data_IF_529482325959
#
_entry.id   IF_529482325959
#
_cell.length_a   1.000
_cell.length_b   1.000
_cell.length_c   1.000
_cell.angle_alpha   90.00
_cell.angle_beta   90.00
_cell.angle_gamma   90.00
#
_symmetry.space_group_name_H-M   'P 1'
#
loop_
_entity.id
_entity.type
_entity.pdbx_description
1 polymer ?
#
# COMPACT_ATOMS: atom_id res chain seq x y z
N UNK A 1 -35.90 -82.24 40.60
CA UNK A 1 -35.22 -81.48 39.71
C UNK A 1 -36.90 -80.75 38.64
N UNK A 2 -37.81 -79.89 39.34
CA UNK A 2 -37.70 -78.56 38.77
C UNK A 2 -37.48 -78.42 37.47
N UNK A 3 -38.71 -77.59 37.28
CA UNK A 3 -39.47 -76.68 36.11
C UNK A 3 -38.04 -74.79 36.68
N UNK A 4 -38.47 -73.88 35.53
CA UNK A 4 -38.57 -73.29 34.34
C UNK A 4 -37.65 -71.98 34.13
N UNK A 5 -37.69 -71.34 32.78
CA UNK A 5 -37.75 -69.99 32.64
C UNK A 5 -37.16 -69.56 31.36
N UNK A 6 -37.30 -68.19 30.85
CA UNK A 6 -38.28 -67.55 30.10
C UNK A 6 -37.53 -66.56 29.22
N UNK A 7 -38.74 -66.19 28.10
CA UNK A 7 -38.66 -65.01 27.44
C UNK A 7 -37.13 -64.24 26.78
N UNK A 8 -37.10 -63.78 25.66
CA UNK A 8 -37.66 -62.40 24.99
C UNK A 8 -37.24 -62.64 23.66
N UNK A 9 -37.70 -61.88 22.99
CA UNK A 9 -37.96 -61.61 21.41
C UNK A 9 -37.79 -60.43 21.45
N UNK A 10 -37.06 -59.42 21.22
CA UNK A 10 -36.89 -58.13 20.63
C UNK A 10 -36.81 -57.97 19.54
N UNK A 11 -37.67 -57.28 19.18
CA UNK A 11 -37.90 -57.00 17.78
C UNK A 11 -37.13 -55.57 17.18
N UNK A 12 -37.19 -55.87 16.15
CA UNK A 12 -36.56 -54.33 15.12
C UNK A 12 -37.00 -53.26 15.99
N UNK A 13 -35.82 -52.68 15.90
CA UNK A 13 -36.11 -50.90 16.66
C UNK A 13 -36.09 -50.54 15.30
N UNK A 14 -36.65 -50.06 14.25
CA UNK A 14 -36.99 -48.90 13.38
C UNK A 14 -36.26 -47.56 14.30
N UNK A 15 -34.95 -47.42 14.30
CA UNK A 15 -34.80 -45.97 14.68
C UNK A 15 -34.88 -45.25 13.22
N UNK A 16 -35.81 -44.26 13.49
CA UNK A 16 -36.25 -42.91 12.67
C UNK A 16 -34.72 -41.88 12.13
N UNK A 17 -34.72 -41.82 11.13
CA UNK A 17 -33.90 -41.47 10.33
C UNK A 17 -33.75 -39.76 9.95
N UNK A 18 -33.22 -39.11 11.62
CA UNK A 18 -32.48 -37.62 11.74
C UNK A 18 -30.95 -37.77 11.42
N UNK A 19 -30.82 -36.74 10.51
CA UNK A 19 -29.67 -36.57 9.49
C UNK A 19 -28.85 -36.11 10.36
N UNK A 20 -27.20 -36.61 11.32
CA UNK A 20 -26.61 -36.28 12.10
C UNK A 20 -26.45 -34.31 11.67
N UNK A 21 -26.63 -33.85 12.52
CA UNK A 21 -26.00 -32.13 12.57
C UNK A 21 -24.97 -32.19 11.91
N UNK A 22 -23.73 -33.49 12.29
CA UNK A 22 -22.51 -33.68 12.15
C UNK A 22 -22.33 -33.80 10.25
N UNK A 23 -23.56 -33.84 9.61
CA UNK A 23 -23.17 -33.88 8.17
C UNK A 23 -23.92 -32.52 7.50
N UNK A 24 -24.62 -31.44 8.56
CA UNK A 24 -24.39 -30.20 8.11
C UNK A 24 -23.20 -29.30 8.41
N UNK A 25 -22.41 -29.55 9.74
CA UNK A 25 -21.57 -28.59 9.96
C UNK A 25 -20.60 -29.38 8.86
N UNK A 26 -20.87 -31.07 8.51
CA UNK A 26 -19.71 -30.74 7.20
C UNK A 26 -19.90 -30.45 5.60
N UNK A 27 -21.08 -30.15 5.70
CA UNK A 27 -21.53 -29.65 4.30
C UNK A 27 -21.59 -27.98 4.42
N UNK A 28 -21.40 -27.41 5.38
CA UNK A 28 -21.37 -26.26 5.90
C UNK A 28 -19.52 -25.99 5.57
N UNK A 29 -18.62 -26.67 5.99
CA UNK A 29 -17.37 -26.92 5.53
C UNK A 29 -16.92 -27.13 4.59
N UNK A 30 -17.59 -28.18 3.47
CA UNK A 30 -17.54 -28.37 2.40
C UNK A 30 -17.90 -27.02 1.59
N UNK A 31 -19.06 -26.28 1.87
CA UNK A 31 -19.42 -25.35 1.07
C UNK A 31 -18.69 -24.15 1.24
N UNK A 32 -17.87 -24.18 2.27
CA UNK A 32 -16.74 -23.24 3.12
C UNK A 32 -15.35 -23.72 1.70
N UNK A 33 -15.17 -24.52 1.38
CA UNK A 33 -14.10 -25.55 0.99
C UNK A 33 -14.24 -25.89 -0.45
N UNK A 34 -15.05 -26.21 -1.37
CA UNK A 34 -15.42 -26.32 -2.13
C UNK A 34 -15.79 -25.33 -3.44
N UNK A 35 -14.52 -24.78 -3.69
CA UNK A 35 -14.74 -23.67 -4.73
C UNK A 35 -13.16 -22.77 -4.63
N UNK A 36 -12.12 -23.45 -5.41
CA UNK A 36 -10.51 -23.39 -5.91
C UNK A 36 -10.25 -22.54 -4.74
N UNK A 37 -9.28 -23.22 -3.59
CA UNK A 37 -8.96 -22.10 -2.48
C UNK A 37 -7.44 -21.65 -3.05
N UNK A 38 -6.80 -21.95 -3.72
CA UNK A 38 -5.48 -21.92 -4.54
C UNK A 38 -4.85 -20.29 -4.70
N UNK A 39 -5.75 -19.50 -4.94
CA UNK A 39 -5.01 -18.24 -5.84
C UNK A 39 -5.63 -16.69 -5.24
N UNK A 40 -7.21 -16.93 -5.74
CA UNK A 40 -8.13 -15.52 -5.48
C UNK A 40 -8.98 -15.37 -4.99
N UNK A 41 -9.34 -14.75 -3.78
CA UNK A 41 -10.70 -14.73 -3.06
C UNK A 41 -10.80 -13.35 -3.71
N UNK A 42 -11.98 -13.47 -4.10
CA UNK A 42 -12.67 -11.83 -5.04
C UNK A 42 -12.78 -11.05 -4.08
N UNK A 43 -13.11 -10.96 -2.86
CA UNK A 43 -12.96 -10.08 -1.57
C UNK A 43 -11.59 -9.30 -2.01
N UNK A 44 -10.99 -10.01 -1.59
CA UNK A 44 -9.31 -8.73 -1.46
C UNK A 44 -9.12 -8.83 -2.98
N UNK A 45 -9.15 -9.31 -4.42
CA UNK A 45 -9.02 -9.14 -5.34
C UNK A 45 -9.74 -7.18 -5.55
N UNK A 46 -10.83 -7.77 -5.26
CA UNK A 46 -11.99 -6.13 -5.34
C UNK A 46 -11.29 -5.19 -4.53
N UNK A 47 -10.92 -5.76 -3.34
CA UNK A 47 -10.30 -4.55 -1.87
C UNK A 47 -8.85 -3.74 -2.57
N UNK A 48 -8.26 -4.85 -3.18
CA UNK A 48 -7.09 -3.97 -4.27
C UNK A 48 -7.57 -3.23 -5.55
N UNK A 49 -8.39 -3.44 -6.45
CA UNK A 49 -8.66 -3.32 -7.88
C UNK A 49 -9.30 -2.04 -7.57
N UNK A 50 -10.77 -1.73 -6.92
CA UNK A 50 -11.56 -0.63 -6.79
C UNK A 50 -10.71 0.61 -6.52
N UNK A 51 -10.02 0.73 -5.39
CA UNK A 51 -8.77 1.70 -4.28
C UNK A 51 -8.01 2.00 -5.89
N UNK A 52 -7.73 1.39 -6.37
CA UNK A 52 -6.66 1.04 -7.73
C UNK A 52 -6.99 2.14 -8.57
N UNK A 53 -8.36 1.67 -9.08
CA UNK A 53 -9.40 1.90 -10.23
C UNK A 53 -9.67 3.44 -10.29
N UNK A 54 -10.22 3.56 -8.63
CA UNK A 54 -10.59 4.72 -8.34
C UNK A 54 -9.79 6.16 -8.79
N UNK A 55 -8.41 5.91 -8.11
CA UNK A 55 -7.01 6.47 -7.70
C UNK A 55 -6.59 6.73 -9.60
N UNK A 56 -6.90 6.07 -9.98
CA UNK A 56 -6.55 6.24 -11.29
C UNK A 56 -7.72 6.83 -12.19
N UNK A 57 -8.66 6.79 -12.16
CA UNK A 57 -9.96 7.18 -12.66
C UNK A 57 -9.93 9.01 -12.37
N UNK A 58 -9.71 9.11 -11.36
CA UNK A 58 -9.94 10.51 -10.48
C UNK A 58 -8.88 11.17 -10.63
N UNK A 59 -7.20 10.44 -11.24
CA UNK A 59 -6.26 11.49 -11.74
C UNK A 59 -6.65 11.70 -13.07
N UNK A 60 -7.01 10.52 -14.02
CA UNK A 60 -7.28 10.96 -15.22
C UNK A 60 -8.29 12.04 -15.81
N UNK A 61 -9.41 12.03 -14.66
CA UNK A 61 -10.57 12.88 -14.86
C UNK A 61 -9.74 14.42 -14.58
N UNK A 62 -8.44 14.69 -13.61
CA UNK A 62 -8.47 15.79 -12.88
C UNK A 62 -6.98 16.10 -13.98
N UNK A 63 -6.40 15.39 -14.80
CA UNK A 63 -5.01 15.56 -15.65
C UNK A 63 -5.09 16.86 -16.50
N UNK A 64 -6.27 17.34 -17.03
CA UNK A 64 -6.08 17.96 -17.58
C UNK A 64 -6.13 19.49 -17.00
N UNK A 65 -6.46 19.44 -15.63
CA UNK A 65 -7.16 20.97 -14.42
C UNK A 65 -5.45 20.85 -14.36
N UNK A 66 -4.84 20.29 -14.18
CA UNK A 66 -3.55 19.52 -12.54
C UNK A 66 -2.72 19.90 -13.91
N UNK A 67 -2.10 19.62 -15.00
CA UNK A 67 -1.20 19.74 -15.67
C UNK A 67 -1.10 21.47 -16.21
N UNK A 68 -2.38 21.77 -16.64
CA UNK A 68 -2.30 23.04 -16.60
C UNK A 68 -1.63 24.07 -15.36
N UNK A 69 -2.08 23.48 -14.31
CA UNK A 69 -1.56 24.43 -13.44
C UNK A 69 -0.72 24.04 -13.29
N UNK A 70 0.45 23.07 -13.24
CA UNK A 70 1.72 22.87 -13.38
C UNK A 70 2.35 23.22 -13.87
N UNK A 71 2.03 23.29 -15.59
CA UNK A 71 2.82 23.87 -16.33
C UNK A 71 2.63 25.50 -15.80
N UNK A 72 1.84 26.17 -15.75
CA UNK A 72 1.45 27.83 -15.88
C UNK A 72 2.35 27.98 -14.19
N UNK A 73 2.95 27.89 -13.71
CA UNK A 73 3.68 27.47 -12.35
C UNK A 73 5.07 27.41 -12.55
N UNK A 74 5.95 26.27 -13.59
CA UNK A 74 6.93 26.50 -13.94
C UNK A 74 7.74 25.43 -13.00
N UNK A 75 6.54 24.87 -12.22
CA UNK A 75 6.75 23.95 -10.52
C UNK A 75 7.63 22.45 -11.36
N UNK A 76 8.84 22.19 -11.40
CA UNK A 76 9.01 21.20 -12.01
C UNK A 76 9.02 20.08 -10.81
N UNK A 77 9.95 20.30 -9.69
CA UNK A 77 9.28 19.35 -8.24
C UNK A 77 8.18 18.71 -8.43
N UNK A 78 7.01 19.51 -8.76
CA UNK A 78 5.71 18.76 -8.79
C UNK A 78 5.32 18.31 -9.84
N UNK A 79 5.79 18.44 -11.26
CA UNK A 79 5.55 18.25 -12.05
C UNK A 79 5.99 16.24 -11.93
N UNK A 80 7.17 16.12 -12.06
CA UNK A 80 8.00 15.00 -11.34
C UNK A 80 7.93 14.44 -10.32
N UNK A 81 7.16 14.97 -9.49
CA UNK A 81 6.16 14.16 -8.24
C UNK A 81 5.07 13.22 -8.81
N UNK A 82 4.24 14.53 -9.69
CA UNK A 82 2.98 13.75 -10.31
C UNK A 82 3.30 13.24 -11.46
N UNK A 83 4.33 12.76 -12.32
CA UNK A 83 4.22 11.82 -13.17
C UNK A 83 4.59 10.60 -12.40
N UNK A 84 5.71 10.77 -11.83
CA UNK A 84 5.89 9.43 -10.47
C UNK A 84 4.26 8.84 -10.02
N UNK A 85 3.83 9.74 -9.57
CA UNK A 85 2.25 9.30 -9.03
C UNK A 85 1.23 8.42 -9.72
N UNK A 86 1.56 9.08 -10.96
CA UNK A 86 0.93 8.38 -12.16
C UNK A 86 1.03 7.51 -12.62
N UNK A 87 2.59 7.41 -12.90
CA UNK A 87 3.54 5.65 -12.92
C UNK A 87 3.25 4.34 -12.24
N UNK A 88 3.50 5.14 -11.28
CA UNK A 88 3.43 4.12 -9.82
C UNK A 88 1.75 3.57 -9.74
N UNK A 89 0.67 4.72 -9.69
CA UNK A 89 -0.97 4.28 -9.94
C UNK A 89 -1.01 3.12 -11.05
N UNK A 90 -0.45 3.31 -12.20
CA UNK A 90 -0.60 2.51 -12.95
C UNK A 90 -0.27 0.68 -13.13
N UNK A 91 0.86 1.40 -12.59
CA UNK A 91 1.69 -0.47 -12.01
C UNK A 91 0.28 -1.19 -11.12
N UNK A 92 0.99 0.05 -9.79
CA UNK A 92 -0.22 -0.75 -8.89
C UNK A 92 -1.61 -1.27 -9.20
N UNK A 93 -2.40 -0.64 -10.54
CA UNK A 93 -3.06 -1.09 -10.65
C UNK A 93 -2.88 -1.98 -11.71
N UNK A 94 -2.09 -2.29 -12.54
CA UNK A 94 -1.58 -3.23 -13.22
C UNK A 94 -1.71 -4.97 -12.61
N UNK A 95 -0.81 -4.23 -11.40
CA UNK A 95 -0.50 -5.23 -9.74
C UNK A 95 -1.67 -5.99 -9.14
N UNK A 96 -2.92 -5.55 -8.86
CA UNK A 96 -3.99 -5.44 -8.78
C UNK A 96 -5.25 -6.08 -9.81
N UNK A 97 -4.70 -5.84 -10.99
CA UNK A 97 -5.80 -6.42 -11.78
C UNK A 97 -5.08 -8.28 -12.55
N UNK A 98 -3.60 -8.23 -12.42
CA UNK A 98 -3.14 -9.53 -12.66
C UNK A 98 -2.45 -10.35 -11.34
N UNK A 99 -3.53 -9.90 -10.40
CA UNK A 99 -3.43 -10.92 -9.49
C UNK A 99 -3.01 -12.24 -9.69
N UNK A 100 -4.08 -13.02 -10.91
CA UNK A 100 -4.43 -14.47 -11.37
C UNK A 100 -2.87 -15.37 -11.62
N UNK A 101 -2.14 -14.09 -12.23
CA UNK A 101 -0.77 -14.48 -12.77
C UNK A 101 0.36 -15.37 -11.48
N UNK A 102 0.38 -14.92 -10.25
CA UNK A 102 0.94 -15.41 -9.31
C UNK A 102 0.58 -17.33 -9.50
N UNK A 103 -0.67 -17.57 -9.42
CA UNK A 103 -0.83 -18.91 -9.96
C UNK A 103 -0.76 -19.67 -11.27
N UNK A 104 -0.51 -18.34 -11.97
CA UNK A 104 -0.66 -19.29 -13.76
C UNK A 104 0.94 -19.77 -13.90
N UNK A 105 0.41 -21.34 -13.98
CA UNK A 105 2.41 -22.26 -14.70
C UNK A 105 3.29 -21.11 -15.70
N UNK A 106 4.46 -21.44 -15.60
CA UNK A 106 4.96 -20.39 -16.79
C UNK A 106 4.97 -18.84 -16.51
N UNK A 107 4.30 -17.91 -15.48
CA UNK A 107 3.70 -16.45 -15.55
C UNK A 107 4.59 -16.24 -14.62
N UNK A 108 5.54 -16.43 -13.16
CA UNK A 108 6.19 -16.25 -12.25
C UNK A 108 7.35 -15.71 -12.42
N UNK A 109 7.60 -15.35 -13.38
CA UNK A 109 8.82 -14.24 -13.61
C UNK A 109 8.15 -12.95 -14.22
N UNK A 110 7.08 -13.37 -14.56
CA UNK A 110 6.23 -11.81 -15.50
C UNK A 110 5.72 -11.52 -14.20
N UNK A 111 5.21 -11.77 -12.84
CA UNK A 111 4.65 -11.66 -11.87
C UNK A 111 5.68 -10.99 -10.88
N UNK A 112 7.01 -11.47 -10.77
CA UNK A 112 8.26 -11.32 -9.87
C UNK A 112 8.81 -9.52 -10.60
N UNK A 113 8.86 -9.59 -11.99
CA UNK A 113 8.99 -8.54 -12.12
C UNK A 113 7.48 -7.19 -12.29
N UNK A 114 6.60 -7.51 -12.83
CA UNK A 114 5.41 -6.63 -11.97
C UNK A 114 5.80 -6.08 -10.58
N UNK A 115 5.59 -7.35 -9.70
CA UNK A 115 5.85 -6.62 -8.48
C UNK A 115 7.38 -6.38 -8.32
N UNK A 116 8.20 -6.67 -8.36
CA UNK A 116 9.48 -5.71 -8.38
C UNK A 116 8.74 -4.06 -8.77
N UNK A 117 8.77 -3.90 -10.28
CA UNK A 117 8.21 -2.73 -10.75
C UNK A 117 7.43 -1.57 -9.65
N UNK A 118 6.40 -2.60 -9.26
CA UNK A 118 5.42 -1.71 -8.46
C UNK A 118 5.89 -1.65 -7.19
N UNK A 119 6.50 -2.24 -6.10
CA UNK A 119 7.22 -1.90 -5.32
C UNK A 119 8.18 -0.99 -5.25
N UNK A 120 8.87 -0.92 -6.34
CA UNK A 120 10.08 0.56 -6.27
C UNK A 120 9.10 1.45 -7.27
N UNK A 121 8.63 1.33 -7.29
CA UNK A 121 7.39 2.67 -8.35
C UNK A 121 7.31 3.66 -6.83
N UNK A 122 6.43 2.71 -5.60
CA UNK A 122 5.92 3.34 -4.60
C UNK A 122 7.43 3.64 -3.66
N UNK A 123 8.08 2.75 -3.47
CA UNK A 123 9.36 3.29 -2.68
C UNK A 123 10.05 4.34 -3.34
N UNK A 124 10.08 4.87 -4.71
CA UNK A 124 10.70 6.35 -5.19
C UNK A 124 9.92 6.86 -4.79
N UNK A 125 8.55 7.04 -5.18
CA UNK A 125 7.76 8.22 -4.30
C UNK A 125 7.87 8.56 -2.71
N UNK A 126 8.17 7.72 -1.90
CA UNK A 126 8.13 7.69 -0.55
C UNK A 126 9.77 8.03 -0.22
N UNK A 127 10.79 7.90 -1.12
CA UNK A 127 11.89 8.57 -0.69
C UNK A 127 12.20 9.96 -1.30
N UNK A 128 11.03 9.86 -2.36
CA UNK A 128 11.54 11.56 -3.30
C UNK A 128 11.03 12.14 -2.16
N UNK A 129 9.83 11.91 -1.95
CA UNK A 129 9.16 13.22 -0.90
C UNK A 129 9.65 13.24 0.38
N UNK A 130 10.02 12.24 1.06
CA UNK A 130 11.10 12.50 2.14
C UNK A 130 12.16 13.35 1.49
N UNK A 131 12.58 13.24 0.99
CA UNK A 131 13.97 13.92 0.55
C UNK A 131 13.68 15.45 -0.27
N UNK A 132 12.65 15.64 -0.84
CA UNK A 132 12.11 17.29 -1.40
C UNK A 132 11.71 17.71 0.21
N UNK A 133 10.98 17.43 1.00
CA UNK A 133 10.59 18.28 2.36
C UNK A 133 11.75 17.95 3.42
N UNK A 134 12.59 17.23 3.39
CA UNK A 134 14.16 17.52 3.85
C UNK A 134 15.14 18.74 3.53
N UNK A 135 14.46 19.19 2.11
CA UNK A 135 15.68 19.97 1.66
C UNK A 135 14.90 21.56 1.54
N UNK A 136 15.45 21.85 2.36
CA UNK A 136 15.51 23.53 2.95
C UNK A 136 15.64 24.55 1.74
N UNK A 137 15.97 24.47 0.67
CA UNK A 137 16.49 25.19 -0.11
C UNK A 137 16.11 25.33 -1.62
N UNK A 138 15.21 26.43 -1.94
CA UNK A 138 14.47 26.48 -3.51
C UNK A 138 14.87 27.19 -4.50
N UNK A 139 16.76 27.70 -4.55
CA UNK A 139 17.30 27.72 -5.08
C UNK A 139 17.81 26.66 -6.42
N UNK A 140 17.03 27.55 -7.88
CA UNK A 140 16.95 26.26 -9.07
C UNK A 140 16.66 24.73 -8.67
N UNK A 141 14.71 24.91 -8.37
CA UNK A 141 14.39 23.69 -8.39
C UNK A 141 14.37 22.64 -9.31
N UNK A 142 14.79 23.15 -10.36
CA UNK A 142 15.29 21.71 -11.25
C UNK A 142 16.95 21.15 -10.93
N UNK A 143 17.33 21.67 -10.07
CA UNK A 143 18.90 21.17 -10.03
C UNK A 143 18.28 20.30 -8.71
N UNK A 144 18.09 21.40 -7.57
CA UNK A 144 17.99 20.42 -6.16
C UNK A 144 16.88 18.87 -6.41
N UNK A 145 15.98 19.29 -7.76
CA UNK A 145 15.51 18.39 -8.25
C UNK A 145 15.90 16.86 -8.96
N UNK A 146 16.63 17.38 -10.00
CA UNK A 146 17.42 16.40 -10.41
C UNK A 146 18.87 15.55 -8.98
N UNK A 147 19.38 16.49 -8.29
CA UNK A 147 20.22 15.84 -7.43
C UNK A 147 19.33 14.86 -6.13
N UNK A 148 18.01 15.36 -5.58
CA UNK A 148 17.08 14.59 -4.93
C UNK A 148 16.38 13.48 -5.66
N UNK A 149 16.18 13.57 -7.09
CA UNK A 149 16.01 12.71 -7.34
C UNK A 149 16.92 11.22 -7.74
N UNK A 150 18.17 11.93 -8.35
CA UNK A 150 19.54 11.23 -8.36
C UNK A 150 19.54 10.09 -7.37
N UNK A 151 19.54 11.15 -5.98
CA UNK A 151 20.04 10.31 -4.86
C UNK A 151 18.81 9.24 -4.79
N UNK A 152 17.40 9.82 -4.50
CA UNK A 152 16.43 8.72 -4.46
C UNK A 152 16.69 7.78 -5.36
N UNK A 153 16.72 7.69 -6.57
CA UNK A 153 16.73 7.08 -7.81
C UNK A 153 17.86 6.07 -7.34
N UNK A 154 18.89 6.36 -7.10
CA UNK A 154 20.08 5.40 -6.67
C UNK A 154 19.56 4.72 -5.39
N UNK A 155 19.14 5.00 -4.06
CA UNK A 155 18.88 3.64 -3.46
C UNK A 155 17.64 3.00 -3.79
N UNK A 156 16.78 3.69 -4.82
CA UNK A 156 15.70 2.66 -5.00
C UNK A 156 16.11 1.46 -6.06
N UNK A 157 17.51 2.09 -6.79
CA UNK A 157 18.34 0.98 -7.70
C UNK A 157 18.60 0.25 -6.89
N UNK A 158 19.46 0.23 -5.89
CA UNK A 158 20.43 -0.58 -4.95
C UNK A 158 19.57 -1.84 -4.30
N UNK A 159 18.47 -0.86 -3.74
CA UNK A 159 17.49 -1.78 -3.78
C UNK A 159 16.71 -2.89 -4.30
N UNK A 160 15.95 -2.65 -5.52
CA UNK A 160 15.85 -3.27 -6.84
C UNK A 160 16.94 -4.41 -7.12
N UNK A 161 17.73 -4.29 -6.81
CA UNK A 161 19.24 -5.01 -7.20
C UNK A 161 19.37 -5.88 -6.35
N UNK A 162 19.54 -6.04 -5.30
CA UNK A 162 19.22 -6.55 -4.19
C UNK A 162 18.05 -7.20 -3.85
N UNK A 163 16.60 -7.04 -4.22
CA UNK A 163 15.42 -7.68 -4.18
C UNK A 163 15.56 -8.68 -5.49
N UNK A 164 16.17 -8.33 -6.87
CA UNK A 164 16.66 -8.95 -7.72
C UNK A 164 17.71 -10.15 -7.49
N UNK A 165 18.37 -10.05 -6.37
CA UNK A 165 19.50 -11.37 -6.40
C UNK A 165 19.00 -11.87 -5.63
N UNK A 166 17.96 -12.01 -4.80
CA UNK A 166 17.27 -12.55 -4.00
C UNK A 166 16.22 -13.30 -4.66
N UNK A 167 15.43 -12.93 -5.48
CA UNK A 167 14.71 -13.94 -6.11
C UNK A 167 14.89 -14.50 -7.47
N UNK A 168 15.97 -14.19 -8.47
CA UNK A 168 16.66 -14.47 -9.25
C UNK A 168 17.43 -15.41 -9.06
N UNK A 169 18.41 -15.20 -8.08
CA UNK A 169 20.00 -15.78 -7.71
C UNK A 169 19.57 -16.77 -7.10
N UNK A 170 19.11 -16.22 -5.36
CA UNK A 170 18.71 -17.08 -4.35
C UNK A 170 17.42 -18.43 -4.68
N UNK A 171 16.63 -17.51 -5.78
CA UNK A 171 15.27 -18.60 -5.52
C UNK A 171 13.87 -18.41 -4.67
N UNK A 172 14.22 -17.48 -3.85
CA UNK A 172 13.14 -16.90 -2.50
C UNK A 172 12.00 -16.14 -3.57
N UNK A 173 10.64 -17.08 -3.30
CA UNK A 173 10.02 -16.62 -3.63
C UNK A 173 9.18 -15.38 -2.81
N UNK A 174 10.18 -13.83 -2.88
CA UNK A 174 9.30 -12.56 -2.20
C UNK A 174 7.68 -12.13 -2.37
N UNK A 175 7.48 -12.73 -3.50
CA UNK A 175 6.06 -12.05 -3.83
C UNK A 175 4.48 -13.74 -4.02
N UNK A 176 5.47 -14.74 -3.90
CA UNK A 176 4.25 -15.48 -3.49
C UNK A 176 3.85 -15.85 -2.21
N UNK A 177 2.40 -15.80 -2.08
CA UNK A 177 1.64 -15.74 -0.86
C UNK A 177 1.41 -17.48 -0.48
N UNK A 178 1.64 -18.12 -1.13
CA UNK A 178 1.70 -19.61 -0.73
C UNK A 178 2.24 -20.15 0.46
N UNK A 179 3.26 -20.13 0.40
CA UNK A 179 4.40 -20.76 0.83
C UNK A 179 4.71 -20.02 2.18
N UNK A 180 4.04 -20.50 3.68
CA UNK A 180 4.54 -20.07 4.94
C UNK A 180 5.77 -20.79 5.22
N UNK A 181 6.53 -21.69 4.80
CA UNK A 181 7.32 -22.15 5.54
C UNK A 181 8.95 -21.68 5.03
N UNK A 182 8.70 -21.35 3.42
CA UNK A 182 10.59 -20.24 3.61
C UNK A 182 11.26 -19.24 4.84
N UNK A 183 11.57 -19.48 5.27
CA UNK A 183 12.42 -18.95 6.47
C UNK A 183 12.84 -18.03 6.04
N UNK A 184 14.09 -17.85 4.60
CA UNK A 184 14.55 -16.95 3.98
C UNK A 184 13.54 -15.49 3.85
N UNK A 185 12.68 -16.18 2.74
CA UNK A 185 11.36 -15.00 2.76
C UNK A 185 11.48 -13.65 3.90
N UNK A 186 11.07 -14.58 5.16
CA UNK A 186 10.44 -13.80 6.41
C UNK A 186 11.77 -12.97 6.61
N UNK A 187 12.92 -13.92 7.09
CA UNK A 187 14.25 -12.88 7.49
C UNK A 187 14.74 -11.98 6.57
N UNK A 188 14.27 -11.68 4.95
CA UNK A 188 14.91 -10.83 4.31
C UNK A 188 13.87 -9.36 4.09
N UNK A 189 12.34 -10.27 4.63
CA UNK A 189 11.12 -9.23 4.67
C UNK A 189 11.35 -8.08 5.98
N UNK A 190 11.83 -9.60 6.91
CA UNK A 190 12.09 -8.83 8.53
C UNK A 190 13.09 -7.31 8.93
N UNK A 191 14.10 -7.85 7.71
CA UNK A 191 15.18 -6.52 7.89
C UNK A 191 14.89 -5.64 6.76
N UNK A 192 14.10 -6.09 5.92
CA UNK A 192 13.64 -5.09 5.24
C UNK A 192 13.00 -3.86 5.57
N UNK A 193 11.92 -4.54 6.29
CA UNK A 193 11.09 -3.29 7.17
C UNK A 193 11.50 -2.85 8.67
N UNK A 194 12.38 -3.72 9.38
CA UNK A 194 13.61 -2.96 10.43
C UNK A 194 14.08 -1.98 10.06
N UNK A 195 14.97 -1.78 8.50
CA UNK A 195 15.42 -0.92 8.20
C UNK A 195 14.45 0.67 7.67
N UNK A 196 13.35 0.02 7.34
CA UNK A 196 12.37 1.43 7.11
C UNK A 196 11.95 1.52 8.32
N UNK A 197 11.78 1.05 9.43
CA UNK A 197 11.15 1.46 10.74
C UNK A 197 11.91 2.10 11.97
N UNK A 198 13.46 1.94 11.54
CA UNK A 198 14.27 2.26 12.16
C UNK A 198 14.99 3.82 11.30
N UNK A 199 14.77 3.98 10.07
CA UNK A 199 14.49 5.70 9.13
C UNK A 199 13.48 6.00 9.54
N UNK A 200 12.33 5.51 9.38
CA UNK A 200 11.20 6.25 10.42
C UNK A 200 11.29 6.85 11.71
N UNK A 201 11.61 5.95 12.68
CA UNK A 201 11.64 5.83 14.23
C UNK A 201 12.86 7.30 14.26
N UNK A 202 14.15 7.25 13.34
CA UNK A 202 15.35 8.10 13.39
C UNK A 202 14.44 9.53 12.91
N UNK A 203 13.64 9.85 12.19
CA UNK A 203 12.95 11.13 11.70
C UNK A 203 12.29 11.56 12.61
N UNK A 204 11.74 10.23 13.35
CA UNK A 204 10.47 10.97 15.29
C UNK A 204 11.27 11.63 15.74
N UNK A 205 13.05 10.85 16.07
CA UNK A 205 13.80 11.27 17.10
C UNK A 205 14.41 12.18 17.24
N UNK A 206 14.54 12.73 15.80
CA UNK A 206 15.19 13.96 14.88
C UNK A 206 13.89 15.19 15.89
N UNK A 207 12.80 14.78 15.30
CA UNK A 207 11.40 15.66 16.02
C UNK A 207 11.15 15.82 17.05
N UNK A 208 11.43 15.39 18.01
CA UNK A 208 10.74 15.39 19.58
C UNK A 208 12.35 15.55 19.96
N UNK A 209 13.67 16.00 19.64
CA UNK A 209 15.27 16.18 20.21
C UNK A 209 15.65 17.62 19.57
N UNK A 210 16.01 18.05 19.77
CA UNK A 210 16.80 19.61 20.48
C UNK A 210 16.90 19.85 18.70
N UNK A 211 17.33 19.35 18.04
CA UNK A 211 17.10 19.30 16.60
C UNK A 211 16.44 19.47 15.18
N UNK A 212 15.58 19.43 15.63
CA UNK A 212 13.60 19.98 14.93
C UNK A 212 14.01 21.16 14.07
N UNK A 213 14.68 21.75 14.49
CA UNK A 213 15.07 23.31 13.46
C UNK A 213 15.85 22.42 12.06
N UNK A 214 16.36 21.38 12.04
CA UNK A 214 16.68 20.96 10.58
C UNK A 214 15.37 20.20 9.77
N UNK A 215 14.17 19.79 10.20
CA UNK A 215 13.34 19.40 9.49
C UNK A 215 12.25 20.35 9.83
N UNK A 216 11.29 20.20 8.68
CA UNK A 216 10.48 21.16 7.84
C UNK A 216 9.11 21.10 8.65
N UNK A 217 8.77 22.62 9.00
CA UNK A 217 8.10 23.36 10.03
C UNK A 217 6.67 22.54 9.20
N UNK A 218 6.10 21.76 8.27
CA UNK A 218 5.06 21.45 7.88
C UNK A 218 4.23 20.31 8.75
N UNK A 219 2.98 20.41 9.72
CA UNK A 219 2.23 19.43 10.55
C UNK A 219 1.70 18.22 9.39
N UNK A 220 1.71 18.37 8.36
CA UNK A 220 0.85 17.01 7.26
C UNK A 220 2.25 16.01 7.32
N UNK A 221 3.45 16.82 7.11
CA UNK A 221 4.75 15.52 7.04
C UNK A 221 4.80 15.17 8.38
N UNK A 222 4.80 15.21 9.97
CA UNK A 222 5.00 14.40 10.71
C UNK A 222 3.55 13.48 10.73
N UNK A 223 2.37 13.84 10.72
CA UNK A 223 1.63 12.80 10.37
C UNK A 223 1.81 11.75 9.80
N UNK A 224 2.44 11.89 8.48
CA UNK A 224 2.95 10.93 6.99
C UNK A 224 4.03 10.18 8.38
N UNK A 225 4.59 10.71 8.70
CA UNK A 225 6.04 9.91 9.57
C UNK A 225 5.50 9.04 10.22
N UNK A 226 4.57 9.60 11.50
CA UNK A 226 3.97 8.48 12.14
C UNK A 226 3.09 7.59 11.77
N UNK A 227 2.51 7.99 10.66
CA UNK A 227 1.62 6.86 10.19
C UNK A 227 2.77 5.90 9.39
N UNK A 228 3.68 5.93 8.83
CA UNK A 228 4.43 5.51 8.22
C UNK A 228 5.05 4.69 8.95
N UNK A 229 5.99 5.25 10.15
CA UNK A 229 6.00 4.57 11.57
C UNK A 229 5.45 3.60 12.28
N UNK A 230 4.12 3.66 12.47
CA UNK A 230 3.13 2.95 12.86
C UNK A 230 2.79 1.50 11.90
N UNK A 231 2.67 1.36 10.41
CA UNK A 231 2.46 0.50 9.66
C UNK A 231 3.90 0.12 9.92
N UNK A 232 5.36 0.43 9.33
CA UNK A 232 6.22 -0.51 9.41
C UNK A 232 6.59 -1.23 10.22
N UNK A 233 6.29 -0.42 11.71
CA UNK A 233 6.22 -1.71 13.27
C UNK A 233 5.11 -2.15 13.31
N UNK A 234 4.30 -2.60 12.77
CA UNK A 234 3.24 -3.64 12.29
C UNK A 234 3.60 -4.46 11.60
N UNK A 235 4.16 -4.07 10.39
CA UNK A 235 4.80 -4.78 9.32
C UNK A 235 6.05 -5.61 10.13
N UNK A 236 6.86 -5.09 10.64
CA UNK A 236 7.91 -5.69 11.58
C UNK A 236 7.59 -6.42 12.40
N UNK A 237 5.85 -6.54 12.99
CA UNK A 237 5.80 -7.50 14.32
C UNK A 237 5.17 -8.68 13.06
N UNK A 238 4.46 -8.35 12.04
CA UNK A 238 3.61 -9.28 11.43
C UNK A 238 5.05 -10.29 10.59
N UNK A 239 5.91 -10.20 10.34
CA UNK A 239 6.94 -10.56 9.43
C UNK A 239 8.21 -11.27 10.73
N UNK A 240 7.98 -10.95 11.37
CA UNK A 240 8.67 -11.69 12.71
C UNK A 240 8.03 -12.60 13.48
N UNK A 241 6.34 -12.77 13.53
CA UNK A 241 5.58 -13.76 13.96
C UNK A 241 5.17 -14.90 12.54
N UNK A 242 5.29 -14.44 11.67
CA UNK A 242 5.59 -15.24 10.21
C UNK A 242 6.60 -15.83 10.03
N UNK A 243 6.94 -15.41 10.49
CA UNK A 243 9.13 -15.91 10.52
C UNK A 243 8.61 -16.96 11.71
N UNK A 244 8.54 -16.87 12.73
CA UNK A 244 8.13 -18.57 13.50
C UNK A 244 7.22 -19.15 13.48
N UNK A 245 6.82 -18.96 12.26
CA UNK A 245 5.01 -19.92 11.69
C UNK A 245 3.51 -19.82 12.52
N UNK A 246 4.10 -18.58 13.08
CA UNK A 246 2.38 -17.89 13.52
C UNK A 246 1.89 -17.57 13.05
N UNK A 247 0.63 -17.91 12.48
CA UNK A 247 -0.66 -18.12 11.67
C UNK A 247 -1.28 -16.28 11.69
N UNK A 248 -1.44 -15.76 12.98
CA UNK A 248 -1.18 -14.63 12.61
C UNK A 248 -0.79 -13.52 12.31
N UNK A 249 0.73 -13.88 12.43
CA UNK A 249 1.82 -13.29 11.19
C UNK A 249 0.98 -12.88 9.97
N UNK A 250 0.89 -14.44 9.73
CA UNK A 250 0.43 -14.11 7.91
C UNK A 250 -0.89 -13.42 7.60
N UNK A 251 -1.77 -13.61 8.86
CA UNK A 251 -2.97 -13.07 8.57
C UNK A 251 -2.79 -11.43 8.43
N UNK A 252 -1.47 -10.80 9.31
CA UNK A 252 -1.53 -9.73 9.70
C UNK A 252 -0.90 -9.02 8.41
N UNK A 253 0.54 -9.60 7.77
CA UNK A 253 0.79 -9.52 6.40
C UNK A 253 0.00 -9.17 5.08
N UNK A 254 -1.17 -9.65 5.53
CA UNK A 254 -1.84 -9.71 4.45
C UNK A 254 -2.82 -8.67 4.74
N UNK A 255 -3.20 -8.18 5.75
CA UNK A 255 -3.77 -7.43 5.75
C UNK A 255 -2.97 -5.99 5.72
N UNK A 256 -1.76 -5.83 6.26
CA UNK A 256 -1.25 -4.54 5.24
C UNK A 256 -0.59 -4.55 4.24
N UNK A 257 -0.49 -6.13 3.21
CA UNK A 257 -0.58 -5.63 1.59
C UNK A 257 -1.66 -5.43 1.00
N UNK A 258 -2.59 -5.61 1.57
CA UNK A 258 -3.74 -4.97 1.43
C UNK A 258 -4.08 -3.30 1.50
N UNK A 259 -3.77 -2.77 2.86
CA UNK A 259 -3.66 -1.45 3.13
C UNK A 259 -2.76 -0.76 2.18
N UNK A 260 -1.64 -1.51 2.00
CA UNK A 260 -0.42 -0.55 1.64
C UNK A 260 -0.57 -0.63 0.24
N UNK A 261 -0.90 -1.62 -0.85
CA UNK A 261 -2.02 -1.58 -2.61
C UNK A 261 -2.97 -0.70 -2.37
N UNK A 262 -3.93 -0.57 -1.76
CA UNK A 262 -5.43 -0.11 -1.58
C UNK A 262 -5.21 1.42 -1.15
N UNK A 263 -4.32 1.78 -0.12
CA UNK A 263 -4.47 2.85 0.40
C UNK A 263 -3.51 4.15 0.76
N UNK A 264 -2.21 3.09 0.37
CA UNK A 264 -0.86 4.37 0.14
C UNK A 264 -0.76 5.30 -0.77
N UNK A 265 -0.85 5.45 -1.80
CA UNK A 265 -0.58 6.31 -3.01
C UNK A 265 -1.71 6.88 -2.83
N UNK A 266 -3.33 6.83 -2.76
CA UNK A 266 -4.58 7.74 -2.01
C UNK A 266 -4.06 8.74 -0.95
N UNK A 267 -3.36 8.12 -0.29
CA UNK A 267 -2.97 8.45 1.36
C UNK A 267 -1.84 9.43 0.85
N UNK A 268 -0.77 9.42 0.00
CA UNK A 268 -0.11 10.18 -0.55
C UNK A 268 -0.23 11.50 -1.50
N UNK A 269 -1.16 10.96 -2.19
CA UNK A 269 -1.85 12.34 -3.02
C UNK A 269 -2.89 13.22 -1.97
N UNK A 270 -3.69 12.40 -0.92
CA UNK A 270 -4.41 13.75 0.16
C UNK A 270 -3.39 14.53 0.80
N UNK A 271 -2.30 13.66 1.26
CA UNK A 271 -1.53 14.16 2.30
C UNK A 271 -0.35 15.57 1.54
N UNK A 272 -0.22 15.28 0.21
CA UNK A 272 0.76 16.32 0.03
C UNK A 272 0.53 16.51 -1.33
N UNK A 273 -0.14 16.14 -2.62
CA UNK A 273 -0.48 16.74 -3.71
C UNK A 273 -1.68 17.88 -3.66
N UNK A 274 -3.19 17.40 -2.85
CA UNK A 274 -4.24 18.10 -2.81
C UNK A 274 -3.90 19.49 -2.08
N UNK A 275 -3.00 19.49 -1.07
CA UNK A 275 -2.69 20.64 -0.66
C UNK A 275 -2.38 21.91 -1.24
N UNK A 276 -1.44 21.39 -1.96
CA UNK A 276 -0.92 22.35 -3.06
C UNK A 276 -1.46 22.62 -4.22
N UNK A 277 -2.62 21.71 -4.41
CA UNK A 277 -3.56 22.21 -5.82
C UNK A 277 -4.64 23.47 -4.75
N UNK A 278 -5.02 23.54 -3.82
CA UNK A 278 -5.71 23.88 -2.97
C UNK A 278 -5.33 25.46 -2.71
N UNK A 279 -4.06 25.29 -1.97
CA UNK A 279 -3.51 26.77 -1.58
C UNK A 279 -3.05 27.44 -3.10
N UNK A 280 -2.95 26.87 -4.36
CA UNK A 280 -3.52 27.29 -5.54
C UNK A 280 -4.35 28.25 -5.71
N UNK A 281 -5.80 26.91 -5.94
CA UNK A 281 -6.35 27.86 -5.67
C UNK A 281 -7.25 29.32 -5.30
N UNK A 282 -6.86 28.90 -3.65
CA UNK A 282 -6.94 30.04 -3.21
C UNK A 282 -5.84 31.55 -3.43
N UNK A 283 -4.78 31.28 -3.54
CA UNK A 283 -4.01 32.28 -4.44
C UNK A 283 -4.53 32.69 -5.59
N UNK A 284 -4.82 31.90 -6.21
CA UNK A 284 -5.60 32.61 -7.84
C UNK A 284 -6.78 33.74 -7.79
N UNK A 285 -7.53 32.86 -6.44
CA UNK A 285 -8.82 33.07 -6.28
C UNK A 285 -8.39 34.68 -5.77
N UNK A 286 -7.66 35.11 -4.55
CA UNK A 286 -7.20 36.25 -4.12
C UNK A 286 -6.99 36.88 -4.97
N UNK A 287 -5.61 36.64 -6.01
CA UNK A 287 -5.48 37.58 -6.91
C UNK A 287 -6.36 38.12 -7.78
N UNK A 288 -7.37 37.35 -8.00
CA UNK A 288 -8.27 37.67 -8.71
C UNK A 288 -9.50 38.70 -8.27
N UNK A 289 -9.40 38.33 -6.99
CA UNK A 289 -10.42 39.85 -6.05
C UNK A 289 -9.61 40.65 -5.76
N UNK A 290 -8.41 40.78 -5.40
CA UNK A 290 -7.27 41.76 -5.54
C UNK A 290 -7.32 42.73 -7.03
N UNK A 291 -7.81 42.16 -8.16
CA UNK A 291 -7.87 42.55 -9.22
C UNK A 291 -9.16 43.47 -9.32
N UNK A 292 -10.22 42.75 -9.41
CA UNK A 292 -11.23 42.93 -9.11
C UNK A 292 -11.46 44.24 -7.77
N UNK A 293 -10.97 44.80 -7.55
CA UNK A 293 -10.67 45.08 -5.82
C UNK A 293 -9.84 46.52 -6.08
N UNK A 294 -9.14 46.60 -7.10
CA UNK A 294 -8.49 47.75 -7.63
C UNK A 294 -8.81 48.27 -8.68
N UNK A 295 -9.39 47.43 -9.44
CA UNK A 295 -10.38 48.04 -10.74
C UNK A 295 -11.84 48.44 -9.99
N UNK A 296 -11.90 49.04 -8.88
CA UNK A 296 -13.28 49.83 -7.95
C UNK A 296 -14.62 48.70 -8.68
N UNK A 297 -14.39 47.45 -8.30
CA UNK A 297 -15.77 46.81 -8.40
C UNK A 297 -16.37 47.07 -7.36
N UNK A 298 -15.93 47.45 -6.02
CA UNK A 298 -16.66 46.97 -5.06
C UNK A 298 -16.26 48.43 -4.27
N UNK A 299 -16.03 49.47 -5.05
CA UNK A 299 -16.03 50.91 -4.66
C UNK A 299 -17.61 51.93 -4.93
N UNK A 300 -18.36 50.85 -4.91
CA UNK A 300 -19.87 51.11 -4.58
C UNK A 300 -20.15 51.61 -3.49
N UNK A 301 -20.26 53.42 -3.26
CA UNK A 301 -20.72 53.84 -2.26
C UNK A 301 -22.51 53.78 -2.41
N UNK A 302 -22.89 52.54 -1.26
CA UNK A 302 -24.51 52.25 -1.12
C UNK A 302 -24.74 53.49 -0.24
N UNK A 303 -25.06 54.62 -0.55
CA UNK A 303 -26.11 56.11 0.06
C UNK A 303 -27.46 55.59 0.02
#
# INVERSE_FOLDING_TARGET
MSNPNITLSIASVRNITDPPVRSKIGRISDLYSDGSEGCSSLWRDAALVVPSALLVLYLGFQTRRHLKKLSNRKSYVMIAYYALLWFSALLNLAWSLLQGWQCAPGKAISWNLLSLFTECGMLSLEISIVAFLLQDNYASGLEALAHTFLVSGSFVAVDILVQTIFIFGFGVPLFSSADASHWGKWSVLFVHTLVLTAVYCYILFVHYSKWRDKLPPRPSFYNYVVVMFIINAMGLFASGLAGIGIGLGLWLYNVIIICHHSLYLPFLYVTFLAGFFQEEDWLLDNAYYSEMKDAGFFDTEWD
#
